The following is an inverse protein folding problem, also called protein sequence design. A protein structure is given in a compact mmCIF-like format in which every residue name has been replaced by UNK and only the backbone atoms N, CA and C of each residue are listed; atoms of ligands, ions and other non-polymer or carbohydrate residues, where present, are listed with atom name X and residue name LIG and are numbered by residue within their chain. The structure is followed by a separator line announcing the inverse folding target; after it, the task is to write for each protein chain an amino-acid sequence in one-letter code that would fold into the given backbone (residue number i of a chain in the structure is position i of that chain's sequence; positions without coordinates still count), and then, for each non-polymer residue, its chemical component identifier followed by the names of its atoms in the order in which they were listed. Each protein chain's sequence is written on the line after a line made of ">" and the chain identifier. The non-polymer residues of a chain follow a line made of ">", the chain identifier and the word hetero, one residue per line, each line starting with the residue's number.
data_IF_034603037619
#
_entry.id   IF_034603037619
#
_cell.length_a   1.000
_cell.length_b   1.000
_cell.length_c   1.000
_cell.angle_alpha   90.00
_cell.angle_beta   90.00
_cell.angle_gamma   90.00
#
_symmetry.space_group_name_H-M   'P 1'
#
loop_
_entity.id
_entity.type
_entity.pdbx_description
1 polymer ?
#
# COMPACT_ATOMS: atom_id res chain seq x y z
N UNK A 1 -12.62 11.51 9.52
CA UNK A 1 -12.29 10.01 8.98
C UNK A 1 -13.89 9.19 8.64
N UNK A 2 -13.74 8.65 7.06
CA UNK A 2 -14.85 7.97 6.70
C UNK A 2 -14.11 6.23 6.51
N UNK A 3 -14.11 5.71 7.56
CA UNK A 3 -13.36 4.58 7.89
C UNK A 3 -13.39 4.03 8.85
N UNK A 4 -14.00 2.61 8.42
CA UNK A 4 -14.28 1.72 9.06
C UNK A 4 -13.45 0.13 9.10
N UNK A 5 -12.97 -0.91 10.50
CA UNK A 5 -12.29 -1.99 10.41
C UNK A 5 -13.17 -2.95 9.35
N UNK A 6 -13.98 -3.12 9.06
CA UNK A 6 -14.69 -4.13 8.34
C UNK A 6 -14.84 -3.75 6.70
N UNK A 7 -13.90 -2.04 6.13
CA UNK A 7 -13.56 -1.80 4.55
C UNK A 7 -12.24 -2.59 4.67
N UNK A 8 -11.49 -2.29 5.90
CA UNK A 8 -10.27 -2.77 6.24
C UNK A 8 -9.89 -4.03 5.53
N UNK A 9 -11.12 -5.00 6.45
CA UNK A 9 -11.03 -6.52 5.74
C UNK A 9 -11.55 -6.99 4.57
N UNK A 10 -12.56 -6.40 4.23
CA UNK A 10 -13.14 -6.34 2.79
C UNK A 10 -11.90 -6.14 1.50
N UNK A 11 -11.45 -4.71 2.12
CA UNK A 11 -9.86 -4.60 0.88
C UNK A 11 -9.10 -5.69 0.84
N UNK A 12 -8.15 -6.29 1.79
CA UNK A 12 -7.47 -6.95 2.15
C UNK A 12 -7.84 -8.14 1.28
N UNK A 13 -9.54 -8.91 1.56
CA UNK A 13 -9.42 -9.95 0.97
C UNK A 13 -10.02 -9.73 -0.56
N UNK A 14 -10.64 -8.55 -1.33
CA UNK A 14 -10.14 -8.20 -2.72
C UNK A 14 -8.97 -8.35 -3.25
N UNK A 15 -8.04 -7.63 -2.10
CA UNK A 15 -6.68 -7.77 -2.49
C UNK A 15 -5.59 -9.17 -3.34
N UNK A 16 -6.41 -9.85 -2.35
CA UNK A 16 -6.07 -11.20 -1.97
C UNK A 16 -6.51 -12.22 -2.64
N UNK A 17 -7.38 -12.51 -3.06
CA UNK A 17 -8.09 -13.01 -3.97
C UNK A 17 -8.51 -12.47 -5.12
N UNK A 18 -8.95 -11.31 -5.65
CA UNK A 18 -9.11 -10.93 -6.45
C UNK A 18 -8.02 -10.04 -7.36
N UNK A 19 -7.56 -9.33 -6.97
CA UNK A 19 -5.88 -8.35 -7.15
C UNK A 19 -4.66 -9.25 -7.59
N UNK A 20 -4.18 -9.47 -6.75
CA UNK A 20 -2.63 -10.03 -6.44
C UNK A 20 -2.82 -11.74 -7.48
N UNK A 21 -3.80 -12.04 -7.81
CA UNK A 21 -3.85 -13.34 -8.78
C UNK A 21 -3.56 -13.05 -10.17
N UNK A 22 -4.05 -11.89 -10.50
CA UNK A 22 -4.01 -11.46 -12.01
C UNK A 22 -3.09 -9.99 -12.42
N UNK A 23 -2.34 -9.87 -11.18
CA UNK A 23 -1.33 -8.46 -11.10
C UNK A 23 0.02 -8.70 -10.85
N UNK A 24 0.84 -8.02 -11.42
CA UNK A 24 2.47 -8.97 -11.07
C UNK A 24 2.96 -7.56 -10.22
N UNK A 25 1.95 -6.78 -9.98
CA UNK A 25 2.42 -5.84 -8.44
C UNK A 25 0.81 -4.96 -7.97
N UNK A 26 0.64 -4.77 -7.01
CA UNK A 26 0.31 -3.92 -6.38
C UNK A 26 1.11 -2.90 -5.26
N UNK A 27 0.97 -1.50 -5.82
CA UNK A 27 2.07 -0.42 -5.15
C UNK A 27 1.05 0.25 -4.29
N UNK A 28 0.92 0.92 -3.21
CA UNK A 28 -0.14 1.91 -2.62
C UNK A 28 1.29 2.98 -1.79
N UNK A 29 1.05 4.08 -1.71
CA UNK A 29 1.57 5.33 -1.36
C UNK A 29 1.15 5.82 -0.08
N UNK A 30 1.15 5.76 1.35
CA UNK A 30 1.08 6.65 1.83
C UNK A 30 1.31 7.73 1.93
N UNK A 31 0.23 8.96 1.81
CA UNK A 31 1.18 10.84 1.98
C UNK A 31 0.74 10.70 3.34
N UNK A 32 1.74 11.37 4.19
CA UNK A 32 1.89 11.57 6.29
C UNK A 32 0.80 12.93 5.79
N UNK A 33 0.15 12.41 6.82
CA UNK A 33 -0.82 13.37 6.89
C UNK A 33 -0.56 14.32 8.66
N UNK A 34 -1.10 15.32 8.48
CA UNK A 34 -1.06 15.64 10.59
C UNK A 34 -1.07 15.05 11.26
N UNK A 35 -2.35 14.30 11.32
CA UNK A 35 -2.79 12.81 12.14
C UNK A 35 -1.61 11.88 12.13
N UNK A 36 -0.70 11.19 11.27
CA UNK A 36 -0.36 10.51 11.52
C UNK A 36 0.22 9.32 10.14
N UNK A 37 0.24 8.36 10.32
CA UNK A 37 0.30 7.35 9.10
C UNK A 37 -1.14 7.10 8.87
N UNK A 38 -1.71 6.59 8.02
CA UNK A 38 -3.35 5.92 7.86
C UNK A 38 -2.83 4.26 8.39
N UNK A 39 -4.30 4.27 9.13
CA UNK A 39 -4.17 2.32 9.36
C UNK A 39 -3.93 1.42 7.96
N UNK A 40 -4.26 1.92 7.06
CA UNK A 40 -4.50 1.08 5.82
C UNK A 40 -3.02 0.48 5.27
N UNK A 41 -1.87 1.42 5.74
CA UNK A 41 -0.54 1.01 5.02
C UNK A 41 -0.08 0.13 6.12
N UNK A 42 0.02 0.12 7.67
CA UNK A 42 -0.05 -1.03 8.29
C UNK A 42 -0.89 -2.32 7.99
N UNK A 43 -1.90 -2.21 7.65
CA UNK A 43 -2.89 -3.69 7.46
C UNK A 43 -2.19 -4.09 6.33
N UNK A 44 -1.93 -3.47 5.10
CA UNK A 44 -1.21 -3.89 4.27
C UNK A 44 0.34 -4.70 4.30
N UNK A 45 0.90 -3.76 5.61
CA UNK A 45 2.24 -4.56 6.02
C UNK A 45 2.18 -5.46 6.30
N UNK A 46 1.03 -6.07 7.31
CA UNK A 46 0.80 -7.00 8.00
C UNK A 46 0.28 -8.20 7.55
N UNK A 47 -0.59 -7.91 6.37
CA UNK A 47 -1.04 -9.26 5.87
C UNK A 47 0.22 -9.41 4.49
N UNK A 48 0.48 -8.56 4.12
CA UNK A 48 1.54 -8.43 2.76
C UNK A 48 2.56 -8.63 3.13
N UNK A 49 3.01 -8.18 3.88
CA UNK A 49 4.53 -7.88 3.91
C UNK A 49 5.41 -8.75 3.36
N UNK A 50 5.17 -10.17 3.65
CA UNK A 50 5.89 -10.86 3.12
C UNK A 50 6.19 -11.39 1.07
N UNK A 51 5.11 -10.91 0.57
CA UNK A 51 4.71 -10.38 -0.78
C UNK A 51 5.12 -9.92 -1.84
N UNK A 52 6.19 -10.07 -2.61
CA UNK A 52 7.10 -9.12 -2.69
C UNK A 52 5.73 -8.38 -4.21
N UNK A 53 5.06 -9.15 -4.27
CA UNK A 53 4.03 -7.60 -5.39
C UNK A 53 3.64 -7.24 -4.87
N UNK A 54 3.57 -6.63 -3.42
CA UNK A 54 2.67 -6.04 -2.85
C UNK A 54 3.67 -4.91 -2.10
N UNK A 55 4.21 -3.67 -2.80
CA UNK A 55 5.03 -2.81 -2.18
C UNK A 55 3.88 -1.37 -2.00
N UNK A 56 4.52 -0.89 -0.56
CA UNK A 56 4.47 0.27 -0.12
C UNK A 56 5.58 1.51 0.33
N UNK A 57 5.23 2.31 0.21
CA UNK A 57 5.69 3.50 0.29
C UNK A 57 5.24 4.66 1.12
N UNK A 58 5.57 5.09 1.79
CA UNK A 58 5.15 6.81 2.83
C UNK A 58 6.10 7.79 2.06
N UNK A 59 5.28 8.51 1.39
CA UNK A 59 5.45 9.99 0.87
C UNK A 59 5.40 11.32 2.30
N UNK A 60 6.12 11.46 2.66
CA UNK A 60 6.22 12.71 3.36
C UNK A 60 6.12 13.88 3.24
N UNK A 61 6.74 14.01 1.51
CA UNK A 61 6.47 15.47 1.22
C UNK A 61 6.48 15.53 -0.35
N UNK A 62 7.04 16.29 -0.91
CA UNK A 62 6.13 16.58 -2.67
C UNK A 62 8.15 15.87 -3.35
N UNK A 63 9.04 16.07 -2.33
CA UNK A 63 10.32 15.73 -2.76
C UNK A 63 10.05 14.13 -2.42
N UNK A 64 9.61 13.48 -1.49
CA UNK A 64 9.42 12.14 -1.63
C UNK A 64 8.76 11.39 -2.85
N UNK A 65 7.45 12.09 -3.75
CA UNK A 65 7.27 11.90 -4.69
C UNK A 65 8.01 10.69 -5.34
N UNK A 66 8.97 10.96 -5.79
CA UNK A 66 10.20 10.50 -6.68
C UNK A 66 10.24 9.71 -6.60
N UNK A 67 11.01 9.51 -5.05
CA UNK A 67 11.49 8.12 -4.15
C UNK A 67 10.72 7.08 -4.14
N UNK A 68 9.30 7.03 -4.14
CA UNK A 68 8.03 6.62 -4.07
C UNK A 68 7.89 5.57 -5.79
N UNK A 69 7.74 7.01 -6.43
CA UNK A 69 7.62 5.97 -8.25
C UNK A 69 8.97 5.12 -8.35
N UNK A 70 9.72 5.47 -7.69
CA UNK A 70 11.30 4.57 -8.03
C UNK A 70 11.19 3.15 -7.11
N UNK A 71 10.63 3.33 -5.65
CA UNK A 71 9.94 2.09 -5.05
C UNK A 71 9.24 1.32 -5.69
N UNK A 72 8.08 1.73 -6.55
CA UNK A 72 6.91 1.26 -7.59
C UNK A 72 7.50 0.64 -8.11
N UNK A 73 8.33 1.04 -8.81
CA UNK A 73 8.78 0.62 -10.64
C UNK A 73 10.33 0.12 -10.70
N UNK A 74 10.85 0.38 -9.56
CA UNK A 74 12.32 -0.06 -9.88
C UNK A 74 12.63 -1.23 -9.56
N UNK A 75 11.90 -1.88 -8.97
CA UNK A 75 12.29 -3.44 -8.85
C UNK A 75 11.69 -4.17 -9.72
N UNK A 76 12.17 -3.66 -10.95
CA UNK A 76 10.99 -4.94 -12.13
C UNK A 76 11.04 -6.22 -11.97
N UNK A 77 10.42 -6.81 -12.40
CA UNK A 77 9.93 -7.69 -12.20
C UNK A 77 9.62 -8.35 -14.07
#
# INVERSE_FOLDING_TARGET
>A
DNWSMDDTLACVDILKQKILPRANMFAYGQVESPYGSGQFIKDLREHFGKDERVITSEIRDKEAIVGSIKEFLGKGK
#
